data_IF_993003647563
#
_entry.id   IF_993003647563
#
_cell.length_a   1.000
_cell.length_b   1.000
_cell.length_c   1.000
_cell.angle_alpha   90.00
_cell.angle_beta   90.00
_cell.angle_gamma   90.00
#
_symmetry.space_group_name_H-M   'P 1'
#
loop_
_entity.id
_entity.type
_entity.pdbx_description
1 polymer ?
#
# COMPACT_ATOMS: atom_id res chain seq x y z
N UNK A 1 0.24 -41.32 -52.57
CA UNK A 1 0.35 -42.49 -51.25
C UNK A 1 0.91 -40.68 -50.46
N UNK A 2 0.00 -39.84 -49.89
CA UNK A 2 0.65 -38.66 -49.47
C UNK A 2 1.46 -39.18 -47.61
N UNK A 3 2.47 -39.00 -47.66
CA UNK A 3 3.00 -39.18 -46.06
C UNK A 3 2.79 -38.79 -45.48
N UNK A 4 1.36 -39.29 -44.69
CA UNK A 4 0.57 -38.48 -43.08
C UNK A 4 1.71 -38.40 -41.76
N UNK A 5 2.86 -38.96 -42.17
CA UNK A 5 4.13 -38.61 -41.04
C UNK A 5 4.83 -36.98 -41.21
N UNK A 6 4.73 -36.66 -42.30
CA UNK A 6 5.09 -34.77 -42.44
C UNK A 6 3.73 -34.34 -42.22
N UNK A 7 2.60 -34.24 -41.85
CA UNK A 7 1.76 -33.63 -41.44
C UNK A 7 1.44 -33.63 -40.14
N UNK A 8 1.39 -34.87 -39.81
CA UNK A 8 1.56 -35.37 -38.23
C UNK A 8 2.48 -34.56 -37.09
N UNK A 9 3.98 -34.56 -38.43
CA UNK A 9 5.28 -34.00 -37.46
C UNK A 9 5.51 -32.30 -37.48
N UNK A 10 4.17 -31.95 -38.68
CA UNK A 10 4.27 -30.32 -38.76
C UNK A 10 3.21 -29.90 -37.54
N UNK A 11 2.11 -30.82 -37.20
CA UNK A 11 0.78 -30.55 -36.20
C UNK A 11 1.64 -30.35 -35.00
N UNK A 12 2.50 -31.71 -34.63
CA UNK A 12 2.93 -31.47 -33.62
C UNK A 12 3.85 -30.39 -32.78
N UNK A 13 4.93 -30.10 -33.84
CA UNK A 13 6.03 -29.10 -34.21
C UNK A 13 4.81 -27.53 -33.63
N UNK A 14 3.80 -27.43 -34.00
CA UNK A 14 2.82 -25.93 -33.54
C UNK A 14 2.32 -26.15 -32.84
N UNK A 15 2.18 -27.35 -32.04
CA UNK A 15 1.45 -27.44 -30.56
C UNK A 15 2.38 -27.25 -29.88
N UNK A 16 3.44 -27.27 -29.58
CA UNK A 16 4.87 -27.32 -29.23
C UNK A 16 5.35 -25.78 -28.89
N UNK A 17 4.91 -25.17 -29.93
CA UNK A 17 5.04 -23.43 -29.92
C UNK A 17 4.13 -22.99 -29.19
N UNK A 18 2.56 -23.31 -29.10
CA UNK A 18 1.78 -22.79 -28.44
C UNK A 18 1.55 -22.63 -26.79
N UNK A 19 2.87 -23.85 -26.34
CA UNK A 19 2.84 -23.60 -24.88
C UNK A 19 3.26 -22.52 -24.21
N UNK A 20 1.85 -21.78 -23.60
CA UNK A 20 3.00 -20.37 -23.04
C UNK A 20 3.64 -20.66 -22.01
N UNK A 21 5.54 -20.17 -21.98
CA UNK A 21 6.28 -20.08 -21.09
C UNK A 21 6.10 -19.28 -20.05
N UNK A 22 5.33 -19.13 -18.91
CA UNK A 22 5.04 -18.61 -17.96
C UNK A 22 6.77 -17.58 -17.67
N UNK A 23 6.76 -16.59 -18.15
CA UNK A 23 7.55 -15.79 -17.29
C UNK A 23 7.71 -15.39 -16.10
N UNK A 24 8.07 -15.92 -15.35
CA UNK A 24 8.33 -15.18 -13.58
C UNK A 24 9.15 -14.07 -14.04
N UNK A 25 8.80 -12.88 -14.28
CA UNK A 25 9.13 -11.74 -13.65
C UNK A 25 10.00 -11.99 -12.42
N UNK A 26 10.87 -12.02 -12.62
CA UNK A 26 12.04 -12.25 -11.28
C UNK A 26 12.23 -10.25 -10.67
N UNK A 27 11.64 -9.40 -9.73
CA UNK A 27 11.64 -8.61 -9.39
C UNK A 27 13.46 -8.63 -8.42
N UNK A 28 14.30 -8.10 -9.24
CA UNK A 28 15.46 -8.27 -9.42
C UNK A 28 15.87 -6.99 -8.46
N UNK A 29 15.99 -6.52 -6.93
CA UNK A 29 15.92 -5.54 -6.19
C UNK A 29 17.74 -5.10 -6.40
N UNK A 30 17.76 -4.77 -6.91
CA UNK A 30 19.54 -4.15 -6.89
C UNK A 30 20.24 -3.14 -5.81
N UNK A 31 20.50 -4.03 -4.61
CA UNK A 31 20.88 -3.20 -3.50
C UNK A 31 22.02 -2.62 -3.56
N UNK A 32 22.89 -2.56 -4.73
CA UNK A 32 24.22 -2.12 -4.84
C UNK A 32 24.52 -1.07 -5.31
N UNK A 33 23.03 0.04 -5.81
CA UNK A 33 23.01 1.45 -6.23
C UNK A 33 22.99 2.02 -4.85
N UNK A 34 23.91 2.54 -3.99
CA UNK A 34 23.57 3.15 -2.51
C UNK A 34 22.86 4.94 -2.84
N UNK A 35 22.07 4.91 -4.14
CA UNK A 35 21.14 6.36 -3.98
C UNK A 35 19.72 5.64 -4.26
N UNK A 36 19.11 4.56 -3.92
CA UNK A 36 17.92 4.52 -3.96
C UNK A 36 16.84 5.53 -3.53
N UNK A 37 16.39 6.24 -4.61
CA UNK A 37 15.18 7.40 -4.12
C UNK A 37 14.24 6.52 -3.51
N UNK A 38 13.84 7.39 -2.25
CA UNK A 38 13.03 7.24 -1.09
C UNK A 38 11.44 7.08 -1.68
N UNK A 39 10.86 6.20 -1.61
CA UNK A 39 9.35 5.79 -2.46
C UNK A 39 8.41 6.59 -1.46
N UNK A 40 7.86 7.69 -2.33
CA UNK A 40 6.62 8.52 -2.07
C UNK A 40 5.47 7.92 -1.48
N UNK A 41 5.03 8.08 0.12
CA UNK A 41 4.14 7.10 0.32
C UNK A 41 3.87 8.25 1.09
N UNK A 42 1.91 8.18 1.15
CA UNK A 42 1.09 8.91 1.96
C UNK A 42 0.86 8.00 3.43
N UNK A 43 1.02 8.91 4.50
CA UNK A 43 0.59 8.37 5.68
C UNK A 43 -0.89 9.20 6.40
N UNK A 44 -1.66 8.53 5.73
CA UNK A 44 -3.00 8.96 6.64
C UNK A 44 -3.27 9.16 7.71
N UNK A 45 -3.83 10.45 8.35
CA UNK A 45 -4.31 10.18 9.60
C UNK A 45 -4.87 8.78 10.39
N UNK A 46 -5.14 8.54 10.99
CA UNK A 46 -5.60 7.45 11.58
C UNK A 46 -7.38 7.49 11.46
N UNK A 47 -8.55 6.78 11.30
CA UNK A 47 -9.43 7.23 11.73
C UNK A 47 -9.89 6.97 13.01
N UNK A 48 -10.70 7.27 13.80
CA UNK A 48 -11.22 6.98 15.08
C UNK A 48 -12.87 7.21 15.23
N UNK A 49 -13.35 5.90 15.42
CA UNK A 49 -14.95 6.33 15.51
C UNK A 49 -15.42 6.52 16.83
N UNK A 50 -16.39 7.31 16.64
CA UNK A 50 -17.09 8.23 17.81
C UNK A 50 -17.24 7.73 19.11
N UNK A 51 -17.54 6.38 19.46
CA UNK A 51 -17.35 5.58 20.44
C UNK A 51 -15.48 6.17 21.52
N UNK A 52 -15.15 5.77 20.73
CA UNK A 52 -13.20 5.30 20.90
C UNK A 52 -12.88 6.48 20.98
N UNK A 53 -13.55 7.79 20.18
CA UNK A 53 -13.37 9.03 20.28
C UNK A 53 -13.76 9.96 22.13
N UNK A 54 -14.45 9.45 22.22
CA UNK A 54 -15.35 10.04 23.45
C UNK A 54 -14.20 9.23 24.51
N UNK A 55 -14.21 7.69 24.47
CA UNK A 55 -13.11 7.27 25.53
C UNK A 55 -12.01 7.99 25.26
N UNK A 56 -11.14 8.53 24.38
CA UNK A 56 -9.73 9.03 24.37
C UNK A 56 -10.04 10.60 25.27
N UNK A 57 -10.81 11.05 24.62
CA UNK A 57 -10.98 12.44 25.01
C UNK A 57 -11.45 11.81 26.64
N UNK A 58 -12.46 11.25 27.14
CA UNK A 58 -12.28 10.94 28.95
C UNK A 58 -11.15 10.77 29.82
N UNK A 59 -10.31 9.12 29.25
CA UNK A 59 -9.04 8.47 29.63
C UNK A 59 -8.09 9.23 29.32
N UNK A 60 -7.92 9.64 28.56
CA UNK A 60 -6.24 9.92 27.94
C UNK A 60 -6.64 11.82 27.83
N UNK A 61 -7.27 12.45 27.66
CA UNK A 61 -7.41 13.49 27.23
C UNK A 61 -7.01 14.37 25.79
N UNK A 62 -7.01 13.38 25.04
CA UNK A 62 -6.57 13.08 23.71
C UNK A 62 -7.26 13.16 22.95
N UNK A 63 -7.38 14.63 21.62
CA UNK A 63 -8.48 14.17 20.72
C UNK A 63 -7.82 13.99 19.60
N UNK A 64 -6.85 13.91 19.17
CA UNK A 64 -6.23 13.61 18.17
C UNK A 64 -5.08 12.68 17.97
N UNK A 65 -5.49 11.60 19.26
CA UNK A 65 -4.62 10.24 18.44
C UNK A 65 -4.37 9.53 17.60
N UNK A 66 -5.21 9.67 16.46
CA UNK A 66 -5.04 9.05 15.36
C UNK A 66 -3.88 9.81 14.41
N UNK A 67 -4.17 11.39 14.02
CA UNK A 67 -2.93 12.23 13.76
C UNK A 67 -1.59 12.25 14.66
N UNK A 68 -1.78 11.78 15.93
CA UNK A 68 -0.55 11.69 16.64
C UNK A 68 0.37 10.23 16.47
N UNK A 69 -0.42 9.45 15.97
CA UNK A 69 0.33 8.17 15.61
C UNK A 69 0.62 8.15 14.21
N UNK A 70 0.28 8.88 13.57
CA UNK A 70 0.25 9.27 12.10
C UNK A 70 1.15 9.47 11.84
N UNK A 71 2.53 10.63 12.87
CA UNK A 71 3.24 11.21 12.40
C UNK A 71 4.04 10.61 13.66
N UNK A 72 4.08 9.68 14.17
CA UNK A 72 5.28 8.70 14.76
C UNK A 72 5.61 7.81 13.61
N UNK A 73 4.48 7.33 12.83
CA UNK A 73 4.83 6.27 12.22
C UNK A 73 5.41 7.05 10.75
N UNK A 74 4.90 8.35 10.46
CA UNK A 74 5.23 9.09 9.01
C UNK A 74 7.04 9.44 9.91
N UNK A 75 7.65 9.50 10.78
CA UNK A 75 8.88 9.91 11.39
C UNK A 75 9.98 9.13 11.17
N UNK A 76 9.19 7.59 11.53
CA UNK A 76 9.84 6.54 11.80
C UNK A 76 10.58 5.93 10.06
N UNK A 77 9.26 6.22 9.20
CA UNK A 77 9.98 6.13 8.14
C UNK A 77 10.40 6.36 7.43
N UNK A 78 10.48 7.76 7.19
CA UNK A 78 11.14 9.12 7.05
C UNK A 78 12.66 8.29 7.39
N UNK A 79 13.42 8.35 9.05
CA UNK A 79 13.88 8.58 9.29
C UNK A 79 14.96 7.09 9.04
N UNK A 80 14.30 5.83 8.44
CA UNK A 80 14.75 4.52 7.77
C UNK A 80 15.09 5.15 6.22
N UNK A 81 14.94 6.11 5.81
CA UNK A 81 15.68 6.60 4.42
C UNK A 81 14.94 5.79 3.28
N UNK A 82 14.13 4.73 3.40
CA UNK A 82 13.71 3.83 2.14
C UNK A 82 12.16 4.70 2.02
N UNK A 83 11.86 5.57 2.64
CA UNK A 83 10.20 6.27 2.10
C UNK A 83 10.59 7.82 2.25
N UNK A 84 10.10 8.55 1.31
CA UNK A 84 9.45 9.67 1.45
C UNK A 84 8.24 10.07 1.67
N UNK A 85 7.84 10.49 2.95
CA UNK A 85 6.11 10.77 3.39
C UNK A 85 6.23 11.73 3.11
N UNK A 86 4.83 11.95 2.12
CA UNK A 86 4.25 12.91 1.42
C UNK A 86 3.30 14.25 2.24
N UNK A 87 3.55 15.48 2.56
CA UNK A 87 3.17 16.55 3.04
C UNK A 87 1.47 16.32 3.09
N UNK A 88 0.68 15.90 4.31
CA UNK A 88 -0.66 15.59 4.61
C UNK A 88 -1.76 16.94 4.33
N UNK A 89 -1.23 17.91 3.81
CA UNK A 89 -1.79 19.48 3.13
C UNK A 89 -2.11 18.97 1.76
N UNK A 90 -1.69 18.09 1.01
CA UNK A 90 -1.31 17.49 -0.63
C UNK A 90 -2.92 16.73 -0.50
N UNK A 91 -3.47 15.94 0.43
CA UNK A 91 -3.97 14.97 0.62
C UNK A 91 -5.59 15.60 0.50
N UNK A 92 -6.60 15.34 -0.49
CA UNK A 92 -7.40 15.37 -1.34
C UNK A 92 -8.46 14.43 -0.13
N UNK A 93 -8.01 13.29 0.23
CA UNK A 93 -9.52 12.42 0.73
C UNK A 93 -9.41 12.32 2.18
N UNK A 94 -10.50 12.60 3.00
CA UNK A 94 -10.81 12.35 4.27
C UNK A 94 -9.99 11.17 4.85
N UNK A 95 -9.70 10.67 6.35
CA UNK A 95 -9.00 10.09 6.78
C UNK A 95 -10.03 8.80 6.35
N UNK A 96 -11.04 8.92 7.37
CA UNK A 96 -12.49 8.12 7.71
C UNK A 96 -12.71 7.42 6.21
N UNK A 97 -12.77 8.30 5.00
CA UNK A 97 -12.81 7.81 4.09
C UNK A 97 -12.23 6.71 3.21
N UNK A 98 -11.07 7.06 3.39
CA UNK A 98 -9.72 6.91 2.43
C UNK A 98 -9.93 5.45 3.54
N UNK A 99 -10.05 5.03 4.62
CA UNK A 99 -9.19 3.34 5.87
C UNK A 99 -10.66 2.77 4.91
N UNK A 100 -11.72 3.24 4.50
CA UNK A 100 -13.01 1.96 3.83
C UNK A 100 -12.48 2.16 2.64
N UNK A 101 -12.35 2.60 1.81
CA UNK A 101 -12.32 2.97 0.25
C UNK A 101 -11.37 3.90 -0.51
N UNK A 102 -9.97 3.96 -0.35
CA UNK A 102 -9.01 4.76 -1.05
C UNK A 102 -9.55 5.01 -2.36
N UNK A 103 -9.63 6.39 -2.81
CA UNK A 103 -9.62 6.59 -4.31
C UNK A 103 -8.28 6.61 -5.14
N UNK A 104 -7.56 5.65 -5.36
CA UNK A 104 -6.66 5.51 -6.12
C UNK A 104 -6.07 6.96 -6.58
N UNK A 105 -6.74 7.33 -7.56
CA UNK A 105 -7.12 8.41 -8.43
C UNK A 105 -6.23 10.00 -7.67
N UNK A 106 -7.09 10.29 -6.33
CA UNK A 106 -6.67 10.92 -5.60
C UNK A 106 -5.08 11.00 -4.98
N UNK A 107 -4.60 9.92 -4.86
CA UNK A 107 -3.33 9.53 -4.64
C UNK A 107 -2.42 10.12 -5.32
N UNK A 108 -2.47 9.30 -6.57
CA UNK A 108 -1.95 9.16 -7.94
C UNK A 108 -1.58 10.50 -8.05
N UNK A 109 -2.54 11.30 -8.48
CA UNK A 109 -2.24 12.96 -8.38
C UNK A 109 -1.15 13.62 -7.77
N UNK A 110 -0.85 13.32 -6.67
CA UNK A 110 -0.12 14.03 -5.39
C UNK A 110 0.88 13.02 -5.52
N UNK A 111 1.52 12.16 -6.99
CA UNK A 111 2.59 11.22 -6.72
C UNK A 111 3.00 10.62 -5.77
N UNK A 112 1.93 9.97 -4.74
CA UNK A 112 1.76 8.81 -3.75
C UNK A 112 2.31 7.21 -4.78
N UNK A 113 3.14 6.90 -4.42
CA UNK A 113 3.18 5.18 -4.75
C UNK A 113 2.54 4.25 -3.76
N UNK A 114 2.58 4.92 -2.66
CA UNK A 114 2.04 3.60 -1.43
C UNK A 114 1.25 4.62 -0.62
N UNK A 115 0.30 4.05 0.03
CA UNK A 115 -0.85 4.67 0.80
C UNK A 115 -1.08 3.81 1.87
N UNK A 116 -0.66 4.39 3.16
CA UNK A 116 -0.62 4.20 4.79
C UNK A 116 -2.46 4.81 5.06
N UNK A 117 -3.35 3.51 5.59
CA UNK A 117 -4.45 3.87 6.20
C UNK A 117 -4.60 3.37 7.48
N UNK A 118 -5.47 3.87 8.50
CA UNK A 118 -5.68 2.78 9.04
C UNK A 118 -6.83 3.16 10.13
N UNK A 119 -7.20 2.32 11.54
CA UNK A 119 -8.05 3.07 12.31
C UNK A 119 -7.93 3.01 13.69
N UNK A 120 -8.13 3.83 14.81
CA UNK A 120 -7.55 3.57 16.53
C UNK A 120 -8.76 3.13 16.67
N UNK A 121 -9.19 2.44 17.70
CA UNK A 121 -10.06 1.90 18.34
C UNK A 121 -10.07 1.59 19.85
N UNK A 122 -10.73 1.85 21.04
CA UNK A 122 -10.51 1.46 22.40
C UNK A 122 -11.79 0.73 22.32
N UNK A 123 -10.93 -0.55 22.85
CA UNK A 123 -12.05 -1.96 22.83
C UNK A 123 -11.36 -2.74 24.02
N UNK A 124 -12.20 -3.17 25.16
CA UNK A 124 -11.54 -4.24 26.58
C UNK A 124 -10.71 -3.05 26.93
N UNK A 125 -10.35 -2.15 27.41
CA UNK A 125 -9.35 -1.07 27.73
C UNK A 125 -8.27 -1.23 27.70
N UNK A 126 -8.36 -1.45 26.00
CA UNK A 126 -7.29 -1.66 25.27
C UNK A 126 -6.94 -0.30 24.12
N UNK A 127 -6.00 0.10 23.80
CA UNK A 127 -5.82 0.52 21.82
C UNK A 127 -5.37 -0.46 21.29
N UNK A 128 -6.53 -0.34 20.48
CA UNK A 128 -6.18 -0.91 19.36
C UNK A 128 -5.70 0.19 17.99
N UNK A 129 -4.95 -0.56 17.31
CA UNK A 129 -4.70 0.36 16.29
C UNK A 129 -4.13 -0.88 14.82
N UNK A 130 -5.02 -0.51 13.77
CA UNK A 130 -4.82 -1.11 13.06
C UNK A 130 -4.37 -0.33 11.64
N UNK A 131 -3.46 -1.26 10.64
CA UNK A 131 -2.96 -0.58 9.83
C UNK A 131 -3.42 -1.34 8.14
N UNK A 132 -3.54 -0.30 7.20
CA UNK A 132 -3.43 -1.21 6.01
C UNK A 132 -2.45 -0.35 4.56
N UNK A 133 -1.71 -0.84 3.90
CA UNK A 133 -0.99 -0.76 3.40
C UNK A 133 -1.32 -0.86 2.31
N UNK A 134 -1.46 0.51 0.84
CA UNK A 134 -1.99 -0.05 -0.30
C UNK A 134 -1.09 0.15 -0.78
N UNK A 135 -0.74 -0.41 -2.32
CA UNK A 135 0.22 -0.13 -3.72
C UNK A 135 -1.26 0.86 -4.24
N UNK A 136 -0.43 2.13 -4.98
CA UNK A 136 -1.49 3.39 -5.63
C UNK A 136 -0.98 3.36 -6.98
#
# INVERSE_FOLDING_TARGET
MYNNSYMLKKIILFFIILIPVNAFALIEVDITRGNLDPLPLAVSPLSIDETSRKNFEKLLKKQNIGNEISIIVENNLRTSGLFNPLDKKAFLQKPDIANLKPRFEDWNLIKAQALITGKVSYVDDKLRVEFRLWDV
#
